data_IF_205447783111
#
_entry.id   IF_205447783111
#
_cell.length_a   1.000
_cell.length_b   1.000
_cell.length_c   1.000
_cell.angle_alpha   90.00
_cell.angle_beta   90.00
_cell.angle_gamma   90.00
#
_symmetry.space_group_name_H-M   'P 1'
#
loop_
_entity.id
_entity.type
_entity.pdbx_description
1 polymer ?
#
# COMPACT_ATOMS: atom_id res chain seq x y z
N UNK A 1 -19.07 7.82 5.82
CA UNK A 1 -18.36 7.42 5.16
C UNK A 1 -17.62 6.51 6.51
N UNK A 2 -17.73 5.23 6.45
CA UNK A 2 -17.27 4.41 7.23
C UNK A 2 -15.79 4.10 7.26
N UNK A 3 -14.48 4.50 7.95
CA UNK A 3 -13.16 4.73 8.27
C UNK A 3 -12.84 3.74 8.28
N UNK A 4 -11.42 3.74 8.10
CA UNK A 4 -10.49 1.95 8.09
C UNK A 4 -9.96 2.60 9.89
N UNK A 5 -9.99 3.85 10.65
CA UNK A 5 -9.42 3.74 11.66
C UNK A 5 -10.60 3.43 12.63
N UNK A 6 -12.28 4.06 12.25
CA UNK A 6 -13.12 2.96 12.75
C UNK A 6 -13.31 1.60 13.28
N UNK A 7 -13.22 0.74 12.09
CA UNK A 7 -13.15 -0.57 12.24
C UNK A 7 -11.84 -0.72 13.35
N UNK A 8 -10.70 -0.14 12.97
CA UNK A 8 -9.78 -0.59 13.79
C UNK A 8 -10.01 -0.55 15.42
N UNK A 9 -10.80 0.42 15.66
CA UNK A 9 -10.79 0.95 16.82
C UNK A 9 -12.23 0.07 17.85
N UNK A 10 -12.75 -0.78 16.79
CA UNK A 10 -13.90 -1.31 17.10
C UNK A 10 -13.20 -3.22 17.35
N UNK A 11 -12.64 -3.78 16.56
CA UNK A 11 -11.85 -4.72 16.30
C UNK A 11 -10.92 -5.39 16.64
N UNK A 12 -10.18 -4.38 16.42
CA UNK A 12 -8.93 -3.81 16.68
C UNK A 12 -8.25 -4.51 15.36
N UNK A 13 -6.27 -4.05 15.64
CA UNK A 13 -5.78 -4.17 14.30
C UNK A 13 -5.68 -5.50 13.66
N UNK A 14 -5.43 -6.60 14.59
CA UNK A 14 -5.16 -7.57 13.86
C UNK A 14 -6.44 -8.20 12.93
N UNK A 15 -7.71 -8.13 13.67
CA UNK A 15 -8.74 -8.24 13.04
C UNK A 15 -8.87 -7.77 11.88
N UNK A 16 -9.16 -6.40 11.85
CA UNK A 16 -8.96 -5.21 10.88
C UNK A 16 -8.00 -5.88 9.86
N UNK A 17 -7.14 -6.08 9.78
CA UNK A 17 -5.96 -6.81 9.05
C UNK A 17 -6.44 -7.78 8.04
N UNK A 18 -6.70 -9.10 9.08
CA UNK A 18 -7.56 -10.32 8.07
C UNK A 18 -9.05 -9.75 7.42
N UNK A 19 -9.22 -8.78 7.76
CA UNK A 19 -10.47 -8.81 6.99
C UNK A 19 -10.50 -7.66 5.91
N UNK A 20 -9.15 -6.85 6.07
CA UNK A 20 -8.54 -6.55 4.68
C UNK A 20 -8.38 -7.50 3.67
N UNK A 21 -7.02 -7.75 4.29
CA UNK A 21 -6.57 -9.20 3.41
C UNK A 21 -7.43 -10.25 2.79
N UNK A 22 -8.92 -10.33 3.00
CA UNK A 22 -9.77 -11.50 2.75
C UNK A 22 -11.02 -11.01 2.02
N UNK A 23 -11.00 -9.73 2.43
CA UNK A 23 -12.19 -9.09 1.78
C UNK A 23 -12.35 -7.27 1.12
N UNK A 24 -11.49 -7.01 1.59
CA UNK A 24 -10.79 -5.36 1.19
C UNK A 24 -11.51 -5.07 -0.24
N UNK A 25 -11.37 -3.84 -0.20
CA UNK A 25 -11.85 -3.57 -1.84
C UNK A 25 -13.50 -3.62 -2.16
N UNK A 26 -13.85 -3.89 -1.53
CA UNK A 26 -15.56 -4.70 -1.36
C UNK A 26 -16.37 -3.64 -0.46
N UNK A 27 -17.71 -4.12 -0.87
CA UNK A 27 -19.01 -3.74 -0.03
C UNK A 27 -19.38 -4.86 0.26
N UNK A 28 -19.52 -5.56 1.36
CA UNK A 28 -20.18 -6.67 2.57
C UNK A 28 -21.47 -6.52 3.47
N UNK A 29 -22.06 -6.88 3.51
CA UNK A 29 -23.41 -7.34 4.11
C UNK A 29 -23.10 -6.99 5.41
N UNK A 30 -23.30 -6.89 6.55
CA UNK A 30 -22.87 -6.85 7.87
C UNK A 30 -24.49 -7.40 8.25
N UNK A 31 -24.80 -8.51 8.91
CA UNK A 31 -25.52 -8.97 9.37
C UNK A 31 -26.11 -8.56 10.79
N UNK A 32 -26.65 -8.33 11.48
CA UNK A 32 -27.80 -8.05 12.84
C UNK A 32 -27.11 -8.56 13.42
N UNK A 33 -27.65 -10.16 13.26
CA UNK A 33 -27.18 -10.94 14.12
C UNK A 33 -25.91 -11.90 13.43
N UNK A 34 -24.89 -11.82 13.66
CA UNK A 34 -24.38 -12.75 13.03
C UNK A 34 -24.16 -14.25 13.26
N UNK A 35 -24.50 -15.46 12.58
CA UNK A 35 -24.10 -16.52 13.01
C UNK A 35 -22.28 -17.21 12.95
N UNK A 36 -22.27 -18.41 13.22
CA UNK A 36 -21.29 -19.32 13.05
C UNK A 36 -21.12 -19.74 11.81
N UNK A 37 -21.75 -19.35 10.72
CA UNK A 37 -21.89 -19.89 8.88
C UNK A 37 -21.43 -18.62 7.92
N UNK A 38 -21.57 -17.52 9.14
CA UNK A 38 -20.96 -16.62 8.44
C UNK A 38 -19.55 -16.34 7.74
N UNK A 39 -19.53 -16.13 6.92
CA UNK A 39 -17.65 -15.44 6.25
C UNK A 39 -17.31 -14.53 7.00
N UNK A 40 -17.95 -13.52 7.61
CA UNK A 40 -17.30 -12.62 8.02
C UNK A 40 -16.51 -13.43 9.32
N UNK A 41 -17.46 -14.22 10.18
CA UNK A 41 -17.33 -14.91 11.76
C UNK A 41 -15.71 -15.88 11.73
N UNK A 42 -16.14 -16.62 10.14
CA UNK A 42 -15.26 -17.07 10.03
C UNK A 42 -13.67 -16.50 9.61
N UNK A 43 -13.21 -15.36 9.69
CA UNK A 43 -12.40 -14.42 9.46
C UNK A 43 -11.88 -13.85 10.74
N UNK A 44 -12.95 -12.95 11.55
CA UNK A 44 -12.67 -12.37 12.65
C UNK A 44 -13.00 -13.11 13.85
N UNK A 45 -13.46 -13.86 13.84
CA UNK A 45 -14.26 -14.20 14.63
C UNK A 45 -15.71 -14.78 14.92
N UNK A 46 -16.34 -15.02 16.12
CA UNK A 46 -17.36 -14.81 16.77
C UNK A 46 -18.35 -12.97 17.23
N UNK A 47 -16.56 -12.93 18.14
CA UNK A 47 -16.73 -11.96 19.38
C UNK A 47 -16.57 -10.62 18.19
N UNK A 48 -15.49 -10.56 17.56
CA UNK A 48 -15.03 -9.34 16.37
C UNK A 48 -16.28 -9.31 15.93
N UNK A 49 -17.10 -10.30 15.34
CA UNK A 49 -18.44 -10.17 14.48
C UNK A 49 -19.94 -9.73 15.24
N UNK A 50 -19.56 -9.97 16.42
CA UNK A 50 -20.70 -9.37 17.19
C UNK A 50 -20.55 -7.91 17.19
N UNK A 51 -19.48 -7.41 17.81
CA UNK A 51 -18.59 -5.86 17.52
C UNK A 51 -19.09 -5.13 16.65
N UNK A 52 -18.95 -5.85 15.26
CA UNK A 52 -19.18 -5.16 14.41
C UNK A 52 -20.51 -4.75 13.63
N UNK A 53 -21.05 -6.34 13.84
CA UNK A 53 -22.61 -6.39 14.01
C UNK A 53 -23.91 -5.13 14.67
N UNK A 54 -23.18 -4.87 15.84
CA UNK A 54 -23.45 -3.72 16.90
C UNK A 54 -23.41 -2.45 16.60
N UNK A 55 -22.37 -2.57 15.63
CA UNK A 55 -22.16 -0.88 14.78
C UNK A 55 -22.97 -0.83 13.55
N UNK A 56 -22.71 -1.68 12.85
CA UNK A 56 -22.77 -1.80 11.68
C UNK A 56 -24.33 -2.37 10.78
N UNK A 57 -24.50 -3.74 11.87
CA UNK A 57 -25.59 -4.34 11.34
C UNK A 57 -26.89 -3.69 10.86
N UNK A 58 -26.91 -4.30 9.33
CA UNK A 58 -28.10 -4.07 8.83
C UNK A 58 -27.74 -3.62 7.52
N UNK A 59 -26.48 -3.32 7.03
CA UNK A 59 -25.99 -2.39 6.52
C UNK A 59 -24.73 -3.17 5.45
N UNK A 60 -24.65 -2.22 4.21
CA UNK A 60 -23.52 -2.52 3.21
C UNK A 60 -22.48 -1.96 3.74
N UNK A 61 -21.50 -2.49 4.64
CA UNK A 61 -19.81 -1.64 4.97
C UNK A 61 -19.26 -1.89 4.16
N UNK A 62 -18.39 -0.87 3.59
CA UNK A 62 -17.06 -0.87 2.78
C UNK A 62 -16.14 -1.25 3.29
N UNK A 63 -15.67 -2.47 3.40
CA UNK A 63 -14.54 -3.09 3.81
C UNK A 63 -13.00 -2.15 2.80
N UNK A 64 -12.14 -1.84 3.71
CA UNK A 64 -10.61 -0.84 3.37
C UNK A 64 -10.11 -1.73 2.93
N UNK A 65 -9.06 -1.52 2.43
CA UNK A 65 -7.61 -2.02 2.36
C UNK A 65 -6.35 -1.82 2.51
N UNK A 66 -6.16 -0.25 3.03
CA UNK A 66 -5.17 0.64 2.99
C UNK A 66 -4.48 0.40 4.05
N UNK A 67 -4.51 -0.29 5.11
CA UNK A 67 -3.61 -1.23 6.10
C UNK A 67 -2.95 -1.98 5.75
N UNK A 68 -4.28 -3.06 4.53
CA UNK A 68 -3.39 -4.31 4.39
C UNK A 68 -2.50 -3.93 3.13
N UNK A 69 -2.70 -2.62 2.54
CA UNK A 69 -1.88 -2.34 1.30
C UNK A 69 -0.68 -1.69 2.16
N UNK A 70 -0.87 -1.25 3.13
CA UNK A 70 0.52 -0.38 3.52
C UNK A 70 1.34 -1.71 4.30
N UNK A 71 0.75 -2.27 5.15
CA UNK A 71 1.87 -4.11 5.60
C UNK A 71 2.61 -4.55 4.35
N UNK A 72 1.91 -5.02 3.30
CA UNK A 72 2.66 -5.73 2.25
C UNK A 72 3.20 -4.67 1.70
N UNK A 73 3.31 -3.46 1.71
CA UNK A 73 4.03 -2.53 1.00
C UNK A 73 5.32 -2.40 1.72
N UNK A 74 5.01 -2.31 3.15
CA UNK A 74 6.37 -2.69 3.89
C UNK A 74 6.99 -3.69 4.01
N UNK A 75 6.47 -4.77 3.87
CA UNK A 75 7.53 -6.29 3.55
C UNK A 75 8.17 -6.24 1.93
N UNK A 76 7.09 -5.73 1.47
CA UNK A 76 8.30 -5.44 -0.18
C UNK A 76 9.14 -4.77 0.28
N UNK A 77 9.40 -3.56 0.55
CA UNK A 77 10.59 -2.68 1.15
C UNK A 77 11.92 -3.61 1.82
N UNK A 78 11.42 -4.40 2.78
CA UNK A 78 12.46 -4.85 3.90
C UNK A 78 12.59 -6.24 2.65
N UNK A 79 12.39 -6.89 1.67
CA UNK A 79 12.40 -8.16 1.01
C UNK A 79 13.20 -7.25 -0.33
N UNK A 80 13.00 -6.35 -0.38
CA UNK A 80 14.17 -5.02 -1.93
C UNK A 80 15.49 -4.65 -1.05
N UNK A 81 15.10 -4.28 0.45
CA UNK A 81 16.26 -3.46 1.33
C UNK A 81 17.30 -5.09 1.55
N UNK A 82 16.83 -6.14 2.11
CA UNK A 82 17.48 -7.39 2.05
C UNK A 82 18.17 -8.16 0.41
N UNK A 83 17.83 -7.41 -0.52
CA UNK A 83 18.89 -7.61 -1.58
C UNK A 83 17.71 -9.10 -2.41
N UNK A 84 16.49 -9.16 -2.19
CA UNK A 84 15.76 -10.10 -2.89
C UNK A 84 15.40 -9.45 -4.25
N UNK A 85 15.47 -11.00 -5.07
CA UNK A 85 15.26 -10.10 -6.70
C UNK A 85 13.83 -9.76 -6.75
N UNK A 86 13.77 -9.00 -7.23
CA UNK A 86 12.16 -8.83 -7.87
C UNK A 86 11.31 -9.54 -8.35
N UNK A 87 11.56 -10.51 -9.14
CA UNK A 87 10.22 -11.54 -9.51
C UNK A 87 10.37 -12.46 -8.79
N UNK A 88 11.08 -12.97 -7.33
CA UNK A 88 10.80 -13.61 -6.46
C UNK A 88 9.72 -13.02 -5.66
N UNK A 89 9.96 -11.71 -5.30
CA UNK A 89 9.16 -10.84 -4.28
C UNK A 89 7.69 -10.97 -5.09
N UNK A 90 7.54 -10.43 -6.54
CA UNK A 90 6.62 -11.01 -6.99
C UNK A 90 5.77 -11.92 -7.51
N UNK A 91 6.28 -13.25 -7.53
CA UNK A 91 5.92 -14.38 -7.53
C UNK A 91 4.93 -14.65 -6.07
N UNK A 92 6.13 -13.85 -5.29
CA UNK A 92 5.13 -14.34 -3.74
C UNK A 92 4.18 -13.14 -3.39
N UNK A 93 3.99 -12.74 -3.82
CA UNK A 93 2.80 -11.52 -3.77
C UNK A 93 2.09 -11.18 -4.49
N UNK A 94 2.02 -12.26 -6.00
CA UNK A 94 1.08 -12.17 -7.03
C UNK A 94 1.23 -10.76 -7.85
N UNK A 95 2.80 -10.14 -7.79
CA UNK A 95 3.02 -8.97 -8.18
C UNK A 95 3.97 -8.84 -9.65
N UNK A 96 3.49 -7.88 -10.53
CA UNK A 96 4.62 -7.55 -12.18
C UNK A 96 5.58 -7.03 -11.24
N UNK A 97 6.73 -7.16 -11.65
CA UNK A 97 8.05 -6.76 -11.23
C UNK A 97 8.07 -4.55 -11.71
N UNK A 98 6.74 -4.22 -12.30
CA UNK A 98 6.62 -3.04 -12.47
C UNK A 98 5.77 -2.58 -11.18
N UNK A 99 5.10 -3.38 -10.51
CA UNK A 99 3.97 -2.99 -9.67
C UNK A 99 5.37 -2.94 -7.93
N UNK A 100 6.37 -3.70 -8.26
CA UNK A 100 7.52 -3.93 -7.17
C UNK A 100 7.77 -2.46 -7.58
N UNK A 101 8.59 -1.81 -8.71
CA UNK A 101 8.95 -0.96 -9.01
C UNK A 101 8.73 0.29 -8.25
N UNK A 102 7.35 0.57 -8.47
CA UNK A 102 6.51 1.77 -8.43
C UNK A 102 6.24 1.80 -6.73
N UNK A 103 5.83 1.07 -6.50
CA UNK A 103 6.29 0.70 -4.55
C UNK A 103 7.22 1.04 -4.17
N UNK A 104 8.38 0.66 -4.50
CA UNK A 104 10.00 1.09 -4.27
C UNK A 104 10.48 2.25 -4.38
N UNK A 105 9.87 2.57 -5.37
CA UNK A 105 10.30 3.91 -5.88
C UNK A 105 9.11 5.26 -5.09
N UNK A 106 8.25 4.37 -4.62
CA UNK A 106 7.08 5.63 -4.24
C UNK A 106 6.35 6.52 -5.23
N UNK A 107 6.09 5.66 -6.47
CA UNK A 107 5.50 6.44 -7.79
C UNK A 107 4.30 6.24 -7.64
N UNK A 108 3.41 6.63 -6.39
CA UNK A 108 2.08 6.27 -6.26
C UNK A 108 1.70 8.27 -5.95
N UNK A 109 2.17 8.78 -5.70
CA UNK A 109 1.74 10.08 -5.71
C UNK A 109 0.75 10.78 -6.26
N UNK A 110 -0.14 11.39 -6.10
CA UNK A 110 -1.40 12.26 -7.33
C UNK A 110 -0.17 13.22 -7.97
N UNK A 111 0.26 13.24 -9.12
CA UNK A 111 1.20 14.49 -9.31
C UNK A 111 1.06 15.31 -10.44
N UNK A 112 -0.02 16.17 -9.96
CA UNK A 112 -0.52 17.05 -9.82
C UNK A 112 0.64 18.34 -10.86
N UNK A 113 -0.01 18.25 -11.96
CA UNK A 113 1.00 19.01 -13.18
C UNK A 113 2.48 18.64 -13.68
N UNK A 114 2.72 17.24 -13.01
CA UNK A 114 3.90 16.45 -13.41
C UNK A 114 4.33 15.87 -14.54
N UNK A 115 4.92 16.02 -16.25
CA UNK A 115 4.53 15.23 -16.76
C UNK A 115 5.29 13.47 -16.90
N UNK A 116 4.71 12.50 -17.08
CA UNK A 116 5.71 11.28 -17.07
C UNK A 116 6.97 11.21 -17.16
N UNK A 117 7.79 12.13 -18.12
CA UNK A 117 8.95 12.45 -18.09
C UNK A 117 9.93 13.09 -17.24
N UNK A 118 9.07 14.13 -17.15
CA UNK A 118 10.05 15.25 -15.60
C UNK A 118 10.30 13.97 -15.01
N UNK A 119 9.24 13.16 -13.89
CA UNK A 119 9.00 12.00 -13.42
C UNK A 119 10.11 10.78 -13.42
N UNK A 120 10.24 10.56 -14.62
CA UNK A 120 11.59 9.66 -15.09
C UNK A 120 13.13 10.16 -14.68
N UNK A 121 13.43 11.54 -15.22
CA UNK A 121 14.10 12.40 -14.96
C UNK A 121 14.75 12.43 -13.42
N UNK A 122 13.82 12.36 -12.32
CA UNK A 122 13.84 12.61 -11.33
C UNK A 122 14.14 11.35 -10.40
N UNK A 123 13.61 10.40 -10.93
CA UNK A 123 13.71 8.83 -10.35
C UNK A 123 14.93 8.29 -11.03
N UNK A 124 15.38 8.38 -11.92
CA UNK A 124 16.78 8.01 -12.47
C UNK A 124 17.48 8.58 -12.39
N UNK A 125 17.54 9.32 -11.30
CA UNK A 125 18.88 10.84 -11.11
C UNK A 125 19.46 11.34 -12.02
N UNK A 126 18.80 11.47 -13.13
CA UNK A 126 19.17 12.23 -14.17
C UNK A 126 19.47 14.31 -13.74
N UNK A 127 18.21 14.39 -12.33
CA UNK A 127 18.87 15.46 -11.96
C UNK A 127 20.51 16.07 -11.37
N UNK A 128 20.89 14.21 -10.70
CA UNK A 128 21.97 14.40 -10.27
C UNK A 128 23.03 14.55 -11.67
N UNK A 129 23.00 13.91 -11.61
CA UNK A 129 23.90 13.66 -13.00
C UNK A 129 23.87 14.96 -13.81
N UNK A 130 23.09 15.60 -14.21
CA UNK A 130 23.56 17.13 -14.76
C UNK A 130 23.93 18.07 -14.32
N UNK A 131 23.54 18.16 -12.76
CA UNK A 131 24.10 18.76 -12.06
C UNK A 131 25.97 18.82 -12.05
N UNK A 132 25.75 17.31 -11.90
CA UNK A 132 27.48 17.21 -11.61
C UNK A 132 28.67 17.64 -13.13
N UNK A 133 27.39 17.66 -14.23
CA UNK A 133 28.16 17.73 -15.70
C UNK A 133 28.41 19.35 -15.58
N UNK A 134 27.49 19.96 -15.08
CA UNK A 134 27.24 21.40 -15.02
C UNK A 134 28.77 21.72 -14.44
N UNK A 135 28.67 21.08 -12.96
CA UNK A 135 29.97 21.62 -12.39
C UNK A 135 31.16 21.25 -12.54
N UNK A 136 31.48 20.06 -13.88
CA UNK A 136 32.38 19.98 -13.71
C UNK A 136 33.03 20.35 -15.37
N UNK A 137 31.86 20.86 -15.37
CA UNK A 137 32.27 21.57 -16.52
C UNK A 137 32.95 22.93 -16.32
N UNK A 138 31.43 23.44 -15.48
CA UNK A 138 32.29 24.85 -14.87
C UNK A 138 33.83 24.78 -14.09
N UNK A 139 34.12 23.46 -13.22
CA UNK A 139 34.94 23.44 -12.84
C UNK A 139 36.54 23.81 -14.21
N UNK A 140 36.31 22.83 -15.02
CA UNK A 140 37.02 22.42 -16.24
C UNK A 140 37.40 24.02 -16.73
N UNK A 141 36.10 25.13 -16.62
CA UNK A 141 36.50 26.69 -17.43
C UNK A 141 37.12 27.33 -16.50
N UNK A 142 37.11 27.00 -14.86
CA UNK A 142 38.03 27.94 -13.75
C UNK A 142 39.48 27.40 -13.51
N UNK A 143 39.40 26.24 -14.27
CA UNK A 143 41.00 25.86 -14.11
C UNK A 143 41.50 25.63 -15.58
N UNK A 144 42.50 26.92 -15.81
CA UNK A 144 43.54 27.23 -15.88
C UNK A 144 44.22 28.53 -15.71
N UNK A 145 45.34 28.08 -15.89
CA UNK A 145 46.06 29.46 -14.96
C UNK A 145 46.03 30.28 -13.89
#
# INVERSE_FOLDING_TARGET
>A
MTTEPEIVELIGKDKTLLLERTLGGQRKYIASQPTSESSIVAIIGMDAAQELAARFGGMLLYIPQSLAARERNQEIHLAVWAGEHKQIIGHRFGLVERTIRKIVQGDNWPRYGMSCRHIRAQVQGYRYDRQRRQDQSRRKRTGCA
#
